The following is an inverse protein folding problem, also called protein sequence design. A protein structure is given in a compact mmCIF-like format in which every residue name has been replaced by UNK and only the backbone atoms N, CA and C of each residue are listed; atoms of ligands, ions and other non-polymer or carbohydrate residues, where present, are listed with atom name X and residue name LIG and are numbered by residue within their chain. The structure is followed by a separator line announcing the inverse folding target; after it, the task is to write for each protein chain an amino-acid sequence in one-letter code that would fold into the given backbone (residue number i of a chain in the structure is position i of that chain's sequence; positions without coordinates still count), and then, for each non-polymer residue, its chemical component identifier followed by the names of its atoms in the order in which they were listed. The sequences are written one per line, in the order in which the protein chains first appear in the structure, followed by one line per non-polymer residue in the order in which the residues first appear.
data_IF_496394820468
#
_entry.id   IF_496394820468
#
_cell.length_a   1.000
_cell.length_b   1.000
_cell.length_c   1.000
_cell.angle_alpha   90.00
_cell.angle_beta   90.00
_cell.angle_gamma   90.00
#
_symmetry.space_group_name_H-M   'P 1'
#
loop_
_entity.id
_entity.type
_entity.pdbx_description
1 polymer ?
#
# COMPACT_ATOMS: atom_id res chain seq x y z
N UNK A 1 14.02 2.52 -12.65
CA UNK A 1 12.60 2.81 -12.25
C UNK A 1 12.11 4.17 -11.54
N UNK A 2 10.70 4.59 -12.21
CA UNK A 2 10.34 5.31 -11.45
C UNK A 2 9.59 5.46 -9.71
N UNK A 3 9.89 6.49 -9.59
CA UNK A 3 9.79 6.61 -8.16
C UNK A 3 8.46 5.60 -7.25
N UNK A 4 7.54 6.22 -8.36
CA UNK A 4 5.69 5.55 -7.82
C UNK A 4 5.89 4.15 -8.14
N UNK A 5 6.46 3.69 -9.14
CA UNK A 5 6.47 2.31 -9.22
C UNK A 5 6.95 1.26 -7.93
N UNK A 6 8.28 1.97 -7.53
CA UNK A 6 8.88 1.59 -6.50
C UNK A 6 7.91 1.77 -5.00
N UNK A 7 7.29 2.44 -5.06
CA UNK A 7 6.42 3.12 -3.81
C UNK A 7 5.28 1.98 -3.85
N UNK A 8 4.62 1.67 -5.08
CA UNK A 8 3.62 0.80 -5.29
C UNK A 8 4.16 -0.74 -5.19
N UNK A 9 5.19 -1.04 -5.24
CA UNK A 9 5.90 -2.24 -5.02
C UNK A 9 5.87 -2.63 -3.85
N UNK A 10 6.50 -1.62 -2.59
CA UNK A 10 6.81 -1.34 -1.91
C UNK A 10 5.27 -1.55 -0.16
N UNK A 11 4.30 -1.02 -1.37
CA UNK A 11 2.98 -1.44 -0.28
C UNK A 11 2.10 -2.19 -0.73
N UNK A 12 2.69 -2.81 -2.14
CA UNK A 12 2.08 -4.25 -2.32
C UNK A 12 2.37 -5.28 -1.71
N UNK A 13 4.36 -5.24 -1.31
CA UNK A 13 5.50 -6.42 -1.01
C UNK A 13 4.73 -6.19 0.75
N UNK A 14 4.47 -4.93 1.38
CA UNK A 14 3.81 -5.11 2.43
C UNK A 14 2.40 -5.49 3.12
N UNK A 15 1.96 -5.84 1.89
CA UNK A 15 0.42 -6.17 2.02
C UNK A 15 0.86 -7.49 1.96
N UNK A 16 1.37 -8.14 1.23
CA UNK A 16 1.25 -9.89 0.96
C UNK A 16 2.77 -10.31 1.99
N UNK A 17 3.09 -9.13 2.74
CA UNK A 17 4.38 -9.68 3.76
C UNK A 17 5.64 -10.64 3.08
N UNK A 18 5.97 -9.80 2.20
CA UNK A 18 6.97 -10.25 0.82
C UNK A 18 8.03 -9.56 0.98
N UNK A 19 7.68 -8.33 1.92
CA UNK A 19 8.67 -7.26 1.58
C UNK A 19 10.14 -7.46 2.48
N UNK A 20 11.13 -7.09 1.79
CA UNK A 20 12.96 -7.29 1.95
C UNK A 20 12.79 -6.37 3.19
N UNK A 21 13.72 -6.47 4.46
CA UNK A 21 13.95 -5.69 5.64
C UNK A 21 14.71 -4.47 5.05
N UNK A 22 15.47 -4.87 4.28
CA UNK A 22 16.08 -3.58 3.66
C UNK A 22 15.12 -2.63 3.27
N UNK A 23 14.45 -3.20 2.14
CA UNK A 23 13.31 -1.73 2.21
C UNK A 23 12.39 -1.43 3.13
N UNK A 24 12.00 -2.04 3.87
CA UNK A 24 11.54 -1.63 5.47
C UNK A 24 12.81 -0.43 6.39
N UNK A 25 13.94 -1.16 6.08
CA UNK A 25 14.50 -0.03 6.57
C UNK A 25 14.81 1.19 5.93
N UNK A 26 14.86 1.22 4.51
CA UNK A 26 14.75 2.03 4.23
C UNK A 26 13.60 3.03 4.30
N UNK A 27 12.20 2.07 4.13
CA UNK A 27 11.00 3.18 4.05
C UNK A 27 10.55 4.12 5.96
N UNK A 28 11.43 3.22 6.75
CA UNK A 28 11.01 3.63 8.11
C UNK A 28 12.01 4.23 8.72
N UNK A 29 13.09 4.05 7.96
CA UNK A 29 14.50 5.49 8.87
C UNK A 29 14.62 6.83 8.37
N UNK A 30 13.33 6.93 7.36
CA UNK A 30 13.48 8.19 6.63
C UNK A 30 12.23 8.89 7.25
N UNK A 31 12.14 9.72 7.92
CA UNK A 31 11.01 10.53 8.38
C UNK A 31 10.24 11.08 7.26
N UNK A 32 10.45 11.07 6.22
CA UNK A 32 9.60 11.65 5.54
C UNK A 32 9.20 10.84 4.48
N UNK A 33 9.59 9.82 4.33
CA UNK A 33 8.92 8.71 3.42
C UNK A 33 8.50 7.97 3.93
N UNK A 34 8.49 7.97 5.86
CA UNK A 34 7.25 7.19 6.48
C UNK A 34 5.95 7.55 6.54
N UNK A 35 5.69 8.98 6.39
CA UNK A 35 4.63 9.69 6.14
C UNK A 35 3.76 9.78 5.02
N UNK A 36 4.92 9.45 3.54
CA UNK A 36 4.23 9.12 2.34
C UNK A 36 3.65 8.16 2.04
N UNK A 37 4.56 6.98 2.74
CA UNK A 37 3.98 5.86 2.96
C UNK A 37 2.87 5.42 3.78
N UNK A 38 2.71 5.93 4.47
CA UNK A 38 1.48 6.01 5.71
C UNK A 38 0.15 6.16 5.14
N UNK A 39 0.60 7.58 4.24
CA UNK A 39 -0.44 8.14 3.29
C UNK A 39 -1.52 7.40 2.27
N UNK A 40 -0.34 6.90 1.44
CA UNK A 40 -0.19 5.88 0.56
C UNK A 40 -1.14 4.60 0.81
N UNK A 41 -0.96 4.09 2.33
CA UNK A 41 -0.96 2.61 2.91
C UNK A 41 -2.84 3.11 3.25
N UNK A 42 -3.12 3.68 3.70
CA UNK A 42 -4.72 4.83 4.39
C UNK A 42 -5.52 4.63 3.30
N UNK A 43 -4.93 5.38 2.17
CA UNK A 43 -5.49 5.60 0.89
C UNK A 43 -6.02 4.71 0.05
N UNK A 44 -4.88 3.41 0.14
CA UNK A 44 -4.87 2.17 -0.20
C UNK A 44 -6.25 1.37 0.15
N UNK A 45 -6.35 1.42 1.55
CA UNK A 45 -6.75 0.51 2.42
C UNK A 45 -8.60 0.92 2.26
N UNK A 46 -8.45 2.40 1.89
CA UNK A 46 -9.89 2.77 1.62
C UNK A 46 -10.32 2.68 0.41
N UNK A 47 -9.53 2.36 -0.41
CA UNK A 47 -9.60 2.06 -1.90
C UNK A 47 -10.48 0.47 -1.86
N UNK A 48 -9.08 -0.28 -1.12
CA UNK A 48 -10.25 -1.54 -0.88
C UNK A 48 -11.44 -1.68 -0.47
N UNK A 49 -11.69 -1.48 0.56
CA UNK A 49 -12.71 -1.21 1.19
C UNK A 49 -13.90 -0.89 0.25
N UNK A 50 -13.72 0.25 -0.28
CA UNK A 50 -15.01 0.45 -1.34
C UNK A 50 -15.20 -0.30 -2.71
N UNK A 51 -13.69 -1.42 -2.74
CA UNK A 51 -14.39 -1.76 -3.95
C UNK A 51 -14.75 -3.29 -3.55
N UNK A 52 -14.36 -4.00 -1.99
CA UNK A 52 -14.95 -5.34 -1.53
C UNK A 52 -16.73 -4.56 -1.67
N UNK A 53 -16.74 -3.40 -1.22
CA UNK A 53 -18.36 -2.95 -0.38
C UNK A 53 -19.04 -3.10 -2.17
N UNK A 54 -18.83 -2.66 -3.15
CA UNK A 54 -19.04 -2.68 -4.45
C UNK A 54 -19.57 -4.11 -5.64
N UNK A 55 -18.08 -4.63 -4.88
CA UNK A 55 -18.44 -6.19 -5.85
C UNK A 55 -19.73 -6.91 -4.99
N UNK A 56 -19.09 -6.91 -3.41
CA UNK A 56 -20.71 -7.36 -2.86
C UNK A 56 -21.76 -6.97 -3.19
N UNK A 57 -21.80 -5.66 -3.21
CA UNK A 57 -23.57 -5.14 -4.13
C UNK A 57 -23.64 -5.98 -5.62
N UNK A 58 -22.69 -5.82 -6.20
CA UNK A 58 -22.84 -6.67 -7.43
C UNK A 58 -23.18 -8.37 -7.33
N UNK A 59 -22.62 -8.69 -6.36
CA UNK A 59 -22.68 -10.25 -6.29
C UNK A 59 -24.20 -10.46 -5.78
N UNK A 60 -24.68 -9.67 -5.18
CA UNK A 60 -26.00 -10.11 -3.91
C UNK A 60 -26.99 -8.92 -4.64
N UNK A 61 -26.95 -8.45 -5.59
CA UNK A 61 -27.83 -7.26 -6.21
C UNK A 61 -28.33 -8.11 -7.59
#
# INVERSE_FOLDING_TARGET
MTKLLSMIQSVLAAMFGVQSQNKRHQDFSNKHLFISFTLISIVFVFILVVALIWLVGIITG
#
